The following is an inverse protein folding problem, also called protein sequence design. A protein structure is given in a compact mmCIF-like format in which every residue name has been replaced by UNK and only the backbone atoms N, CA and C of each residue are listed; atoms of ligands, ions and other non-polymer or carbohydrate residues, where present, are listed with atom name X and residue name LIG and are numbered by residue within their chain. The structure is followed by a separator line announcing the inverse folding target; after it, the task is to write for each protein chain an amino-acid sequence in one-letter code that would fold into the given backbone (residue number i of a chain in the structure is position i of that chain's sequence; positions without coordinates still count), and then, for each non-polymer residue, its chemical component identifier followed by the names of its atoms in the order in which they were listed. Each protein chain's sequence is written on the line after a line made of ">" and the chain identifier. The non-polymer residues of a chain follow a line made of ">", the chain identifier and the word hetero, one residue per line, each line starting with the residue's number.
data_IF_439966674190
#
_entry.id   IF_439966674190
#
_cell.length_a   1.000
_cell.length_b   1.000
_cell.length_c   1.000
_cell.angle_alpha   90.00
_cell.angle_beta   90.00
_cell.angle_gamma   90.00
#
_symmetry.space_group_name_H-M   'P 1'
#
loop_
_entity.id
_entity.type
_entity.pdbx_description
1 polymer ?
#
# COMPACT_ATOMS: atom_id res chain seq x y z
N UNK A 1 -28.95 -7.70 -10.60
CA UNK A 1 -28.22 -6.79 -10.15
C UNK A 1 -26.96 -6.15 -10.28
N UNK A 2 -26.68 -5.15 -10.98
CA UNK A 2 -25.14 -4.65 -10.92
C UNK A 2 -23.98 -4.60 -9.76
N UNK A 3 -23.05 -5.05 -9.97
CA UNK A 3 -21.90 -4.99 -8.83
C UNK A 3 -21.96 -3.11 -8.45
N UNK A 4 -21.87 -2.76 -7.52
CA UNK A 4 -21.65 -1.50 -7.21
C UNK A 4 -19.95 -1.21 -7.54
N UNK A 5 -19.89 0.12 -8.09
CA UNK A 5 -18.16 -0.22 -8.00
C UNK A 5 -17.59 -0.08 -6.54
N UNK A 6 -16.35 -0.74 -6.60
CA UNK A 6 -15.77 -0.47 -4.82
C UNK A 6 -15.51 0.84 -5.31
N UNK A 7 -15.86 2.07 -4.22
CA UNK A 7 -15.26 3.07 -4.31
C UNK A 7 -14.10 2.75 -3.31
N UNK A 8 -13.09 3.64 -4.25
CA UNK A 8 -11.57 3.11 -3.52
C UNK A 8 -11.72 4.14 -2.77
N UNK A 9 -11.33 3.99 -1.28
CA UNK A 9 -11.53 5.05 -0.36
C UNK A 9 -10.55 5.94 0.10
N UNK A 10 -10.05 6.95 -0.65
CA UNK A 10 -9.29 7.96 -0.49
C UNK A 10 -9.34 8.41 1.13
N UNK A 11 -8.49 7.59 1.90
CA UNK A 11 -8.16 7.64 3.64
C UNK A 11 -7.20 9.90 3.81
N UNK A 12 -7.79 10.44 3.98
CA UNK A 12 -7.11 12.26 4.35
C UNK A 12 -6.58 12.05 5.33
N UNK A 13 -5.32 12.42 5.80
CA UNK A 13 -4.94 12.94 7.54
C UNK A 13 -4.28 13.65 6.80
N UNK A 14 -4.25 15.14 7.97
CA UNK A 14 -3.11 15.94 8.06
C UNK A 14 -1.92 15.34 8.82
N UNK A 15 -0.60 15.50 8.28
CA UNK A 15 0.66 15.18 8.57
C UNK A 15 1.61 16.37 8.82
N UNK A 16 1.84 16.85 10.18
CA UNK A 16 2.72 17.96 10.37
C UNK A 16 4.28 17.88 10.01
N UNK A 17 5.03 18.25 9.32
CA UNK A 17 6.05 18.13 8.56
C UNK A 17 7.27 19.79 9.41
N UNK A 18 8.00 19.46 9.56
CA UNK A 18 9.29 20.70 9.90
C UNK A 18 9.25 21.36 9.14
N UNK A 19 9.64 22.44 9.09
CA UNK A 19 9.41 23.59 7.79
C UNK A 19 10.74 23.20 6.60
N UNK A 20 11.96 23.12 7.17
CA UNK A 20 13.01 22.59 6.39
C UNK A 20 12.41 21.24 5.47
N UNK A 21 11.79 20.68 5.91
CA UNK A 21 11.69 18.81 5.39
C UNK A 21 10.61 19.39 4.86
N UNK A 22 9.89 20.48 4.66
CA UNK A 22 8.52 20.70 3.48
C UNK A 22 9.00 21.25 2.43
N UNK A 23 10.16 21.94 2.57
CA UNK A 23 11.14 22.97 1.80
C UNK A 23 12.24 21.76 0.95
N UNK A 24 12.85 20.87 1.34
CA UNK A 24 13.51 20.10 0.60
C UNK A 24 12.46 19.54 -0.24
N UNK A 25 11.29 18.55 0.03
CA UNK A 25 10.75 17.78 -0.30
C UNK A 25 9.68 19.13 -1.80
N UNK A 26 9.75 19.91 -1.70
CA UNK A 26 8.87 21.22 -2.20
C UNK A 26 9.99 21.27 -3.88
N UNK A 27 10.99 21.40 -3.44
CA UNK A 27 12.26 21.73 -4.44
C UNK A 27 12.17 20.53 -4.95
N UNK A 28 12.39 19.09 -4.14
CA UNK A 28 12.40 17.77 -4.78
C UNK A 28 11.40 17.43 -5.73
N UNK A 29 10.21 17.84 -5.32
CA UNK A 29 9.14 17.85 -6.61
C UNK A 29 9.17 18.44 -7.94
N UNK A 30 9.53 19.47 -7.41
CA UNK A 30 9.94 20.33 -8.98
C UNK A 30 11.11 20.07 -9.65
N UNK A 31 12.18 19.84 -8.91
CA UNK A 31 13.59 19.25 -9.53
C UNK A 31 12.97 17.54 -11.04
N UNK A 32 12.12 17.17 -10.21
CA UNK A 32 11.95 15.68 -10.67
C UNK A 32 10.35 15.76 -11.46
N UNK A 33 9.61 16.65 -11.39
CA UNK A 33 8.73 17.56 -12.40
C UNK A 33 7.56 16.46 -11.59
N UNK A 34 7.53 16.10 -10.42
CA UNK A 34 7.05 15.14 -9.34
C UNK A 34 5.97 15.84 -8.82
N UNK A 35 4.53 15.11 -8.03
CA UNK A 35 3.83 15.94 -7.39
C UNK A 35 4.67 15.46 -5.60
N UNK A 36 4.24 16.32 -4.71
CA UNK A 36 4.87 15.78 -3.55
C UNK A 36 3.75 14.39 -2.45
N UNK A 37 2.58 14.02 -3.58
CA UNK A 37 1.94 12.96 -3.11
C UNK A 37 2.47 11.86 -4.26
N UNK A 38 3.09 11.98 -5.11
CA UNK A 38 4.12 11.32 -6.04
C UNK A 38 5.11 10.29 -5.11
N UNK A 39 5.65 11.60 -4.65
CA UNK A 39 7.12 11.12 -3.85
C UNK A 39 6.47 10.39 -2.37
N UNK A 40 5.43 10.82 -1.72
CA UNK A 40 4.55 9.87 -0.44
C UNK A 40 4.61 8.40 -0.97
N UNK A 41 3.77 8.05 -2.11
CA UNK A 41 3.28 7.23 -2.45
C UNK A 41 4.56 6.16 -2.58
N UNK A 42 5.64 6.64 -3.23
CA UNK A 42 6.98 5.89 -3.30
C UNK A 42 7.68 5.31 -1.98
N UNK A 43 7.75 6.78 -1.59
CA UNK A 43 8.54 6.59 0.01
C UNK A 43 7.60 5.71 1.03
N UNK A 44 6.24 5.66 0.81
CA UNK A 44 5.51 4.19 1.84
C UNK A 44 5.09 3.49 1.03
N UNK A 45 5.38 3.13 -0.16
CA UNK A 45 5.64 1.43 -0.62
C UNK A 45 6.69 1.06 -0.79
N UNK A 46 7.75 1.94 -0.51
CA UNK A 46 9.15 1.53 -0.18
C UNK A 46 9.21 0.73 1.52
N UNK A 47 8.55 1.87 2.23
CA UNK A 47 8.63 1.59 3.79
C UNK A 47 7.81 0.11 4.14
N UNK A 48 6.14 0.09 3.43
CA UNK A 48 5.49 -1.17 3.66
C UNK A 48 6.34 -2.27 2.99
N UNK A 49 6.95 -2.11 2.12
CA UNK A 49 8.02 -3.26 1.67
C UNK A 49 9.03 -4.04 2.15
N UNK A 50 9.79 -3.03 2.96
CA UNK A 50 10.86 -3.19 4.16
C UNK A 50 10.43 -3.88 5.39
N UNK A 51 8.71 -3.77 5.66
CA UNK A 51 8.24 -4.15 6.82
C UNK A 51 7.58 -5.47 6.13
N UNK A 52 7.54 -5.92 5.28
CA UNK A 52 6.77 -6.98 4.56
C UNK A 52 5.41 -6.69 4.89
N UNK A 53 4.85 -5.55 4.82
CA UNK A 53 3.60 -4.92 4.68
C UNK A 53 2.78 -5.30 3.56
N UNK A 54 1.76 -6.17 3.09
CA UNK A 54 0.84 -5.99 1.93
C UNK A 54 0.62 -4.46 1.79
N UNK A 55 1.33 -3.78 0.72
CA UNK A 55 0.45 -2.45 0.50
C UNK A 55 -0.71 -2.42 -0.65
N UNK A 56 -1.05 -3.44 -1.31
CA UNK A 56 -2.17 -3.48 -1.79
C UNK A 56 -2.67 -5.00 -1.32
N UNK A 57 -4.75 -4.94 -1.37
CA UNK A 57 -5.47 -6.07 -1.32
C UNK A 57 -4.92 -7.47 -1.90
N UNK A 58 -4.68 -6.78 -3.33
CA UNK A 58 -3.73 -8.17 -4.10
C UNK A 58 -2.47 -8.92 -3.47
N UNK A 59 -1.56 -7.71 -2.47
CA UNK A 59 -0.43 -8.92 -2.12
C UNK A 59 -1.39 -9.01 -0.74
N UNK A 60 -1.86 -8.50 -0.21
CA UNK A 60 -2.40 -8.90 0.98
C UNK A 60 -3.24 -10.64 0.62
N UNK A 61 -3.99 -10.75 -0.26
CA UNK A 61 -4.59 -11.83 -0.96
C UNK A 61 -3.49 -13.19 -1.02
N UNK A 62 -2.59 -12.61 -1.98
CA UNK A 62 -1.53 -13.63 -2.33
C UNK A 62 -0.39 -14.06 -1.03
N UNK A 63 -0.44 -13.37 0.42
CA UNK A 63 0.18 -13.41 1.20
C UNK A 63 -0.78 -14.62 2.28
N UNK A 64 -1.93 -14.36 2.05
CA UNK A 64 -3.22 -15.31 2.72
C UNK A 64 -2.79 -16.61 1.67
N UNK A 65 -3.33 -16.57 0.64
CA UNK A 65 -3.09 -17.66 -0.25
C UNK A 65 -2.06 -18.65 -0.16
N UNK A 66 -0.86 -17.65 0.12
CA UNK A 66 0.40 -18.60 0.68
C UNK A 66 0.71 -19.38 2.02
N UNK A 67 -0.41 -18.66 3.10
CA UNK A 67 -0.11 -19.07 4.73
C UNK A 67 -1.16 -20.41 4.44
N UNK A 68 -1.95 -20.45 4.01
CA UNK A 68 -2.88 -21.85 3.59
C UNK A 68 -2.12 -22.75 2.65
N UNK A 69 -2.26 -24.01 3.59
CA UNK A 69 -2.00 -25.11 2.21
C UNK A 69 -3.67 -24.91 1.86
N UNK A 70 -3.88 -25.09 0.48
CA UNK A 70 -5.08 -24.87 -0.10
C UNK A 70 -5.31 -26.02 -0.37
N UNK A 71 -6.15 -26.29 0.86
CA UNK A 71 -7.37 -27.18 0.77
C UNK A 71 -6.73 -28.59 0.76
N UNK A 72 -5.66 -29.03 1.29
CA UNK A 72 -5.66 -30.87 1.48
C UNK A 72 -6.92 -31.74 2.02
N UNK A 73 -7.85 -31.46 1.02
CA UNK A 73 -9.02 -32.70 1.34
C UNK A 73 -8.12 -34.27 1.46
N UNK A 74 -7.37 -34.57 2.57
CA UNK A 74 -7.23 -35.65 3.18
C UNK A 74 -7.99 -36.09 4.22
N UNK A 75 -9.42 -37.31 3.13
CA UNK A 75 -10.31 -37.83 4.06
C UNK A 75 -9.82 -38.69 5.10
N UNK A 76 -10.35 -38.38 6.54
CA UNK A 76 -9.66 -38.88 7.22
C UNK A 76 -9.82 -40.50 7.48
N UNK A 77 -8.56 -41.09 7.95
CA UNK A 77 -8.35 -42.80 7.92
C UNK A 77 -9.80 -43.01 8.86
N UNK A 78 -10.19 -43.50 8.27
CA UNK A 78 -11.65 -44.26 9.06
C UNK A 78 -12.20 -44.76 10.36
#
# INVERSE_FOLDING_TARGET
>A
MLPRPHTSYVKRKLIEFAPEVWLALDLLAKDTGRSVQDLAEEAFADLLGKYHRPASLKEALRESARRLPANDDVPPPR
#
